data_IF_708367444609
#
_entry.id   IF_708367444609
#
_cell.length_a   1.000
_cell.length_b   1.000
_cell.length_c   1.000
_cell.angle_alpha   90.00
_cell.angle_beta   90.00
_cell.angle_gamma   90.00
#
_symmetry.space_group_name_H-M   'P 1'
#
loop_
_entity.id
_entity.type
_entity.pdbx_description
1 polymer ?
#
# COMPACT_ATOMS: atom_id res chain seq x y z
N UNK A 1 -10.22 29.56 -18.85
CA UNK A 1 -11.09 30.25 -17.79
C UNK A 1 -9.39 31.27 -17.44
N UNK A 2 -9.58 31.91 -16.47
CA UNK A 2 -8.45 32.96 -15.74
C UNK A 2 -7.99 31.79 -14.94
N UNK A 3 -8.19 30.82 -14.47
CA UNK A 3 -7.75 30.08 -13.32
C UNK A 3 -6.03 29.07 -14.28
N UNK A 4 -6.89 28.75 -15.51
CA UNK A 4 -6.20 27.93 -16.05
C UNK A 4 -4.38 28.85 -16.67
N UNK A 5 -5.18 30.56 -16.79
CA UNK A 5 -4.04 30.55 -17.19
C UNK A 5 -3.27 31.05 -16.19
N UNK A 6 -3.81 31.48 -15.05
CA UNK A 6 -3.16 31.84 -13.96
C UNK A 6 -1.64 30.93 -13.20
N UNK A 7 -2.35 29.04 -13.74
CA UNK A 7 -2.04 28.01 -13.21
C UNK A 7 -0.20 27.91 -14.02
N UNK A 8 -0.84 28.41 -15.65
CA UNK A 8 0.17 28.57 -16.16
C UNK A 8 0.95 29.43 -16.16
N UNK A 9 0.83 30.46 -16.07
CA UNK A 9 1.83 31.28 -15.66
C UNK A 9 2.70 31.40 -14.12
N UNK A 10 2.09 30.30 -13.03
CA UNK A 10 2.63 29.78 -11.99
C UNK A 10 3.57 28.66 -11.87
N UNK A 11 3.17 27.98 -13.05
CA UNK A 11 4.29 26.91 -13.69
C UNK A 11 3.36 25.64 -13.19
N UNK A 12 2.01 25.49 -12.58
CA UNK A 12 1.56 24.37 -11.87
C UNK A 12 0.92 23.83 -13.18
N UNK A 13 0.64 24.00 -14.62
CA UNK A 13 0.05 23.81 -15.29
C UNK A 13 1.01 23.97 -16.84
N UNK A 14 0.72 22.63 -17.47
CA UNK A 14 1.96 22.73 -18.72
C UNK A 14 0.95 22.30 -19.84
N UNK A 15 1.16 22.80 -21.32
CA UNK A 15 0.59 22.72 -22.10
C UNK A 15 1.46 21.38 -22.59
N UNK A 16 0.62 20.24 -22.92
CA UNK A 16 1.12 18.77 -23.64
C UNK A 16 0.99 18.71 -24.92
N UNK A 17 0.15 19.34 -25.22
CA UNK A 17 -0.28 19.23 -27.06
C UNK A 17 -1.29 20.01 -27.12
N UNK A 18 -1.81 19.33 -28.75
CA UNK A 18 -3.27 20.35 -28.90
C UNK A 18 -4.27 18.91 -29.37
N UNK A 19 -5.50 19.45 -29.39
CA UNK A 19 -6.38 18.50 -29.70
C UNK A 19 -7.09 18.34 -31.18
N UNK A 20 -7.25 17.48 -32.37
CA UNK A 20 -7.53 17.16 -33.15
C UNK A 20 -8.54 18.20 -33.41
N UNK A 21 -8.80 19.23 -34.47
CA UNK A 21 -9.18 20.45 -35.04
C UNK A 21 -9.90 19.61 -36.09
N UNK A 22 -11.78 19.81 -35.88
CA UNK A 22 -12.40 19.54 -37.42
C UNK A 22 -12.93 20.84 -37.91
N UNK A 23 -12.31 21.91 -38.16
CA UNK A 23 -12.42 23.45 -38.63
C UNK A 23 -12.33 24.32 -37.53
N UNK A 24 -11.68 24.60 -36.65
CA UNK A 24 -11.31 25.52 -35.85
C UNK A 24 -9.83 25.85 -35.02
N UNK A 25 -9.80 27.06 -34.47
CA UNK A 25 -8.26 26.94 -33.57
C UNK A 25 -8.35 26.03 -33.11
N UNK A 26 -7.22 25.20 -33.03
CA UNK A 26 -6.95 24.21 -32.07
C UNK A 26 -7.00 24.62 -30.69
N UNK A 27 -7.67 23.59 -30.23
CA UNK A 27 -7.68 23.80 -28.01
C UNK A 27 -6.45 23.10 -28.18
N UNK A 28 -6.41 23.82 -27.38
CA UNK A 28 -4.56 23.36 -26.49
C UNK A 28 -5.36 22.81 -25.30
N UNK A 29 -3.94 21.44 -25.09
CA UNK A 29 -4.57 20.45 -23.89
C UNK A 29 -3.23 20.87 -22.51
N UNK A 30 -4.11 21.16 -21.43
CA UNK A 30 -3.38 21.40 -20.24
C UNK A 30 -3.35 20.55 -19.49
N UNK A 31 -2.50 20.17 -18.85
CA UNK A 31 -2.17 18.83 -17.72
C UNK A 31 -1.57 19.58 -16.84
N UNK A 32 -1.43 19.00 -15.41
CA UNK A 32 -0.97 19.48 -14.21
C UNK A 32 0.79 19.25 -14.60
N UNK A 33 1.57 20.11 -13.66
CA UNK A 33 3.21 19.54 -14.10
C UNK A 33 3.53 19.02 -13.10
N UNK A 34 3.68 17.79 -13.46
CA UNK A 34 4.40 16.43 -12.87
C UNK A 34 5.51 17.07 -11.48
N UNK A 35 5.65 17.65 -12.08
CA UNK A 35 7.52 18.61 -11.59
C UNK A 35 7.36 19.50 -10.82
N UNK A 36 6.15 20.35 -10.95
CA UNK A 36 5.79 20.74 -9.62
C UNK A 36 6.13 21.20 -8.07
N UNK A 37 6.07 19.97 -7.91
CA UNK A 37 5.50 19.69 -6.26
C UNK A 37 5.84 18.29 -6.07
N UNK A 38 6.73 17.74 -5.34
CA UNK A 38 7.01 16.24 -4.60
C UNK A 38 6.68 15.86 -3.59
N UNK A 39 6.63 14.85 -3.20
CA UNK A 39 6.66 14.12 -1.72
C UNK A 39 7.29 13.27 -1.60
N UNK A 40 7.85 12.54 -0.23
CA UNK A 40 8.84 11.40 0.05
C UNK A 40 7.70 10.50 0.88
N UNK A 41 7.47 9.56 0.09
CA UNK A 41 7.37 8.08 1.29
C UNK A 41 8.11 7.50 1.88
N UNK A 42 8.18 6.90 2.93
CA UNK A 42 9.23 5.99 3.76
C UNK A 42 8.41 4.79 4.11
N UNK A 43 8.43 3.50 3.68
CA UNK A 43 8.11 2.58 4.24
C UNK A 43 8.82 1.72 5.34
N UNK A 44 8.29 2.04 6.62
CA UNK A 44 9.42 1.31 7.71
C UNK A 44 8.89 0.17 7.77
N UNK A 45 9.97 -1.73 7.92
CA UNK A 45 9.30 -2.53 8.17
C UNK A 45 10.11 -3.15 9.62
N UNK A 46 10.41 -4.43 10.31
CA UNK A 46 11.06 -4.82 11.12
C UNK A 46 12.60 -4.80 10.82
N UNK A 47 13.11 -5.08 9.12
CA UNK A 47 14.19 -5.27 8.59
C UNK A 47 14.61 -4.47 7.16
N UNK A 48 13.77 -3.75 7.03
CA UNK A 48 14.12 -2.66 5.88
C UNK A 48 13.79 -1.18 5.95
N UNK A 49 14.08 -0.17 5.31
CA UNK A 49 13.67 0.83 4.87
C UNK A 49 13.74 1.12 3.55
N UNK A 50 12.10 1.48 3.33
CA UNK A 50 12.04 1.75 1.63
C UNK A 50 12.03 3.42 1.32
N UNK A 51 12.22 4.09 0.33
CA UNK A 51 12.23 5.56 0.04
C UNK A 51 11.38 5.56 -1.55
N UNK A 52 10.80 6.61 -1.52
CA UNK A 52 9.95 6.71 -2.59
C UNK A 52 9.85 8.50 -2.89
N UNK A 53 10.24 8.81 -4.24
CA UNK A 53 9.93 10.39 -4.50
C UNK A 53 8.41 10.44 -5.33
N UNK A 54 7.54 10.68 -4.69
CA UNK A 54 6.50 10.53 -5.61
C UNK A 54 6.38 12.15 -6.47
N UNK A 55 5.95 12.39 -7.33
CA UNK A 55 5.69 13.55 -8.19
C UNK A 55 3.92 14.38 -7.93
N UNK A 56 3.34 15.36 -8.64
CA UNK A 56 2.29 16.00 -8.68
C UNK A 56 1.21 15.01 -9.47
N UNK A 57 2.03 13.88 -10.24
CA UNK A 57 0.93 12.88 -11.17
C UNK A 57 1.19 11.59 -9.91
N UNK A 58 1.47 11.76 -9.04
CA UNK A 58 1.53 10.21 -8.16
C UNK A 58 2.38 9.65 -8.99
N UNK A 59 3.37 9.49 -10.10
CA UNK A 59 3.99 8.80 -10.64
C UNK A 59 5.64 8.66 -9.86
N UNK A 60 6.37 7.74 -9.57
CA UNK A 60 7.16 7.48 -8.45
C UNK A 60 8.51 7.26 -9.79
N UNK A 61 9.17 8.96 -9.53
CA UNK A 61 10.38 9.54 -9.37
C UNK A 61 11.61 8.79 -9.92
N UNK A 62 11.69 8.54 -8.07
CA UNK A 62 12.82 7.88 -7.72
C UNK A 62 12.22 6.55 -6.16
N UNK A 63 13.36 5.47 -6.37
CA UNK A 63 13.07 4.65 -5.16
C UNK A 63 14.43 3.39 -5.16
N UNK A 64 14.06 3.55 -3.73
CA UNK A 64 15.26 2.82 -2.86
C UNK A 64 15.08 1.85 -1.92
N UNK A 65 15.22 1.09 -1.79
CA UNK A 65 15.38 -0.02 -0.80
C UNK A 65 16.39 -0.20 0.01
N UNK A 66 16.85 -0.38 1.36
CA UNK A 66 17.91 -0.61 1.91
C UNK A 66 17.78 -1.38 2.99
N UNK A 67 18.47 -2.23 3.45
CA UNK A 67 18.65 -3.25 4.95
C UNK A 67 19.10 -1.97 6.23
N UNK A 68 17.97 -2.37 6.61
CA UNK A 68 17.72 -1.18 8.45
C UNK A 68 16.72 -1.96 9.56
N UNK A 69 17.63 -2.77 10.18
CA UNK A 69 16.86 -3.56 11.16
C UNK A 69 16.23 -2.22 12.23
N UNK A 70 14.75 -2.51 12.49
CA UNK A 70 14.29 -1.28 13.52
C UNK A 70 14.86 -1.25 14.52
N UNK A 71 15.21 -0.47 15.18
CA UNK A 71 15.06 -0.04 16.19
C UNK A 71 14.87 1.39 16.61
N UNK A 72 14.29 0.95 18.27
CA UNK A 72 14.38 2.88 19.07
C UNK A 72 15.30 3.10 19.54
N UNK A 73 16.52 2.89 19.15
CA UNK A 73 17.54 3.28 20.15
C UNK A 73 18.06 5.03 18.77
N UNK A 74 18.69 5.62 18.96
CA UNK A 74 19.29 7.13 18.37
C UNK A 74 20.00 7.08 17.11
N UNK A 75 20.75 6.03 17.44
CA UNK A 75 21.75 5.14 16.06
C UNK A 75 20.66 4.92 15.07
N UNK A 76 19.73 3.93 15.08
CA UNK A 76 18.64 4.04 13.75
C UNK A 76 18.52 5.15 13.30
N UNK A 77 17.57 6.10 14.01
CA UNK A 77 17.33 7.63 14.06
C UNK A 77 17.95 8.27 12.80
N UNK A 78 19.64 8.23 13.03
CA UNK A 78 20.70 8.68 12.36
C UNK A 78 20.70 7.77 11.60
N UNK A 79 20.67 6.50 11.47
CA UNK A 79 21.53 6.10 10.02
C UNK A 79 19.54 6.26 8.86
N UNK A 80 18.71 6.08 9.39
CA UNK A 80 17.31 6.78 8.23
C UNK A 80 17.58 7.95 7.88
N UNK A 81 17.83 8.73 9.31
CA UNK A 81 18.06 10.49 8.28
C UNK A 81 18.99 10.52 7.06
N UNK A 82 20.38 9.61 7.22
CA UNK A 82 21.58 9.93 6.55
C UNK A 82 20.69 9.33 5.22
N UNK A 83 20.63 7.63 5.48
CA UNK A 83 19.90 7.21 4.06
C UNK A 83 18.63 8.07 3.49
N UNK A 84 17.87 9.31 4.34
CA UNK A 84 17.03 9.78 3.16
C UNK A 84 17.93 10.89 2.68
N UNK A 85 18.94 11.47 3.60
CA UNK A 85 19.61 12.57 2.89
C UNK A 85 20.69 11.98 2.05
N UNK A 86 21.08 10.52 1.62
CA UNK A 86 21.57 10.12 0.17
C UNK A 86 20.60 10.00 -0.66
N UNK A 87 19.48 9.35 -0.72
CA UNK A 87 18.60 9.38 -1.47
C UNK A 87 18.08 10.42 -2.07
N UNK A 88 18.03 11.63 -1.18
CA UNK A 88 17.69 12.95 -1.92
C UNK A 88 19.12 13.87 -2.38
N UNK A 89 20.21 13.65 -2.37
CA UNK A 89 21.74 13.92 -3.02
C UNK A 89 21.19 14.42 -4.51
N UNK A 90 20.72 13.53 -5.52
CA UNK A 90 20.41 14.22 -6.40
C UNK A 90 19.43 15.12 -6.92
N UNK A 91 18.43 15.08 -6.16
CA UNK A 91 17.47 16.08 -6.24
C UNK A 91 17.52 17.38 -6.44
N UNK A 92 17.33 17.87 -7.91
CA UNK A 92 17.42 18.88 -7.95
C UNK A 92 16.84 19.93 -7.39
N UNK A 93 15.65 19.80 -7.07
CA UNK A 93 14.46 20.72 -6.29
C UNK A 93 13.96 20.33 -5.41
N UNK A 94 14.43 20.24 -4.22
CA UNK A 94 14.16 19.74 -2.87
C UNK A 94 13.11 20.52 -1.99
N UNK A 95 13.63 22.16 -2.68
CA UNK A 95 12.61 23.03 -2.01
C UNK A 95 10.90 22.60 -2.44
N UNK A 96 11.20 21.34 -3.29
CA UNK A 96 9.53 21.57 -4.08
C UNK A 96 9.20 20.38 -3.63
N UNK A 97 9.92 19.75 -2.23
CA UNK A 97 9.21 18.49 -2.00
C UNK A 97 8.54 19.12 -0.15
N UNK A 98 6.42 18.78 -0.51
CA UNK A 98 5.89 19.24 0.29
C UNK A 98 6.33 18.36 1.59
N UNK A 99 6.37 17.45 1.97
CA UNK A 99 6.48 16.90 3.13
C UNK A 99 7.12 15.49 3.13
N UNK A 100 7.29 14.67 4.45
CA UNK A 100 7.24 13.03 4.50
C UNK A 100 6.52 12.57 5.41
N UNK A 101 6.09 11.49 4.14
CA UNK A 101 4.84 10.06 4.37
C UNK A 101 5.72 9.13 5.34
N UNK A 102 4.99 8.50 6.40
CA UNK A 102 5.78 7.56 6.79
C UNK A 102 4.74 6.70 7.01
N UNK A 103 5.15 5.39 6.63
CA UNK A 103 4.25 3.79 6.66
C UNK A 103 4.82 3.03 7.63
N UNK A 104 4.07 3.08 8.69
CA UNK A 104 4.70 2.13 9.86
C UNK A 104 3.39 0.90 10.33
N UNK A 105 3.69 -0.72 10.08
CA UNK A 105 3.10 -1.77 10.56
C UNK A 105 2.36 -1.49 11.63
N UNK A 106 1.26 -1.74 11.71
CA UNK A 106 0.43 -1.54 13.20
C UNK A 106 -0.59 -0.69 12.91
N UNK A 107 -0.90 -0.52 14.20
CA UNK A 107 -2.37 0.74 14.84
C UNK A 107 -1.64 1.79 15.13
N UNK A 108 -1.80 2.79 14.16
CA UNK A 108 -1.65 4.03 14.26
C UNK A 108 -2.82 4.97 14.37
N UNK A 109 -2.53 5.43 15.50
CA UNK A 109 -3.52 7.29 15.07
C UNK A 109 -2.22 8.21 14.79
N UNK A 110 -2.66 8.76 13.65
CA UNK A 110 -2.04 9.55 12.95
C UNK A 110 -2.43 10.65 13.67
N UNK A 111 -3.59 10.96 13.91
CA UNK A 111 -4.08 12.26 14.77
C UNK A 111 -3.13 12.66 16.58
N UNK A 112 -3.19 11.79 17.24
CA UNK A 112 -2.02 11.31 18.26
C UNK A 112 -1.05 11.50 18.21
N UNK A 113 -0.09 10.81 17.07
CA UNK A 113 1.39 10.51 16.55
C UNK A 113 1.41 9.75 17.52
N UNK A 114 0.66 8.28 17.46
CA UNK A 114 0.91 7.17 18.49
C UNK A 114 1.00 5.79 17.78
N UNK A 115 1.92 4.92 17.58
CA UNK A 115 1.89 3.76 17.50
C UNK A 115 1.13 2.90 17.88
N UNK A 116 -0.02 2.27 18.56
CA UNK A 116 -0.75 2.20 19.59
C UNK A 116 -0.35 0.74 19.53
N UNK A 117 0.00 -0.38 18.72
CA UNK A 117 0.60 -1.41 18.79
C UNK A 117 1.29 -2.08 17.18
N UNK A 118 2.22 -2.22 17.11
CA UNK A 118 3.05 -3.09 16.36
C UNK A 118 3.39 -4.55 16.52
N UNK A 119 3.44 -5.71 16.45
CA UNK A 119 3.73 -6.81 16.28
C UNK A 119 4.82 -6.93 15.60
N UNK A 120 4.60 -6.35 14.51
CA UNK A 120 6.24 -6.40 13.62
C UNK A 120 7.17 -6.27 13.93
N UNK A 121 6.94 -4.71 14.73
CA UNK A 121 7.79 -4.03 15.76
C UNK A 121 8.33 -4.28 17.04
N UNK A 122 7.31 -4.72 17.75
CA UNK A 122 7.26 -5.36 19.21
C UNK A 122 7.19 -3.64 19.92
N UNK A 123 6.62 -3.12 19.39
CA UNK A 123 5.72 -1.90 20.38
C UNK A 123 4.45 -1.59 20.51
N UNK A 124 4.80 -0.92 22.01
CA UNK A 124 3.23 -0.53 22.16
C UNK A 124 3.09 0.90 22.72
N UNK A 125 2.07 1.39 22.52
CA UNK A 125 2.02 2.82 23.00
C UNK A 125 3.02 3.93 22.92
N UNK A 126 3.87 3.74 21.67
CA UNK A 126 5.12 4.55 21.17
C UNK A 126 4.47 5.87 20.41
N UNK A 127 5.10 6.87 20.98
CA UNK A 127 5.14 8.43 20.39
C UNK A 127 6.18 8.11 19.32
N UNK A 128 5.31 9.05 17.80
CA UNK A 128 6.07 9.09 17.10
C UNK A 128 6.15 10.63 16.70
N UNK A 129 5.88 11.53 17.98
CA UNK A 129 6.84 12.97 17.67
C UNK A 129 7.99 13.32 17.61
N UNK A 130 8.85 12.08 18.40
CA UNK A 130 10.26 12.55 18.29
C UNK A 130 10.87 12.33 16.62
N UNK A 131 9.78 11.81 15.94
CA UNK A 131 10.05 11.61 14.53
C UNK A 131 10.30 12.98 13.66
N UNK A 132 9.32 13.53 14.35
CA UNK A 132 9.49 14.99 13.99
C UNK A 132 10.76 15.95 13.78
N UNK A 133 11.54 15.66 14.84
CA UNK A 133 12.71 16.31 15.46
C UNK A 133 13.91 15.76 14.43
N UNK A 134 13.91 14.62 13.48
CA UNK A 134 14.94 13.90 12.73
C UNK A 134 14.72 14.76 11.42
N UNK A 135 13.42 14.91 10.93
CA UNK A 135 13.51 15.47 9.50
C UNK A 135 13.17 16.58 9.66
N UNK A 136 13.71 17.82 8.21
CA UNK A 136 13.65 19.66 8.36
C UNK A 136 12.01 19.18 7.87
N UNK A 137 11.08 18.77 7.14
CA UNK A 137 10.13 18.44 6.64
C UNK A 137 8.82 18.40 7.97
N UNK A 138 7.70 18.47 7.14
CA UNK A 138 6.19 18.30 7.76
C UNK A 138 6.61 16.45 8.02
N UNK A 139 5.99 15.49 8.94
CA UNK A 139 5.85 14.50 8.96
C UNK A 139 4.78 13.93 9.27
N UNK A 140 3.86 13.27 8.29
CA UNK A 140 2.86 12.13 8.44
C UNK A 140 3.23 10.73 8.57
N UNK A 141 2.11 10.03 9.95
CA UNK A 141 2.06 8.62 9.59
C UNK A 141 0.73 8.38 9.60
N UNK A 142 1.00 6.44 9.06
CA UNK A 142 -0.26 5.95 8.50
C UNK A 142 0.36 4.45 9.00
N UNK A 143 -0.74 3.83 8.89
CA UNK A 143 -0.91 2.15 9.03
C UNK A 143 -0.61 1.72 7.59
N UNK A 144 0.28 0.39 7.49
CA UNK A 144 0.88 0.05 6.45
C UNK A 144 -0.21 -0.31 5.19
N UNK A 145 -1.18 -0.78 6.13
CA UNK A 145 -2.21 -1.33 4.90
C UNK A 145 -3.61 0.03 4.69
N UNK A 146 -3.67 0.75 5.17
CA UNK A 146 -4.25 2.06 5.21
C UNK A 146 -3.60 2.83 3.73
N UNK A 147 -2.47 3.11 4.27
CA UNK A 147 -1.01 3.66 3.45
C UNK A 147 -1.29 3.26 2.36
N UNK A 148 -1.25 2.03 1.56
CA UNK A 148 -1.30 1.03 1.00
C UNK A 148 -2.62 1.30 -0.04
N UNK A 149 -3.51 1.49 0.99
CA UNK A 149 -4.98 2.11 0.29
C UNK A 149 -5.26 3.13 -0.37
N UNK A 150 -4.63 4.14 0.15
CA UNK A 150 -4.49 5.58 -0.09
C UNK A 150 -3.68 5.60 -1.38
N UNK A 151 -2.53 4.55 -1.13
CA UNK A 151 -2.18 4.63 -3.24
C UNK A 151 -3.20 4.34 -4.70
N UNK A 152 -3.92 3.88 -4.26
CA UNK A 152 -4.86 3.69 -5.22
C UNK A 152 -5.66 5.01 -5.59
N UNK A 153 -6.09 4.66 -6.73
CA UNK A 153 -7.36 5.55 -6.89
C UNK A 153 -8.51 5.76 -6.37
N UNK A 154 -8.88 6.25 -4.96
CA UNK A 154 -10.19 6.30 -4.42
C UNK A 154 -11.13 7.52 -5.03
N UNK A 155 -11.31 8.20 -6.35
CA UNK A 155 -11.93 8.55 -7.01
C UNK A 155 -12.43 7.34 -7.76
N UNK A 156 -12.41 6.37 -8.37
CA UNK A 156 -12.65 4.90 -8.76
C UNK A 156 -12.78 4.20 -7.95
N UNK A 157 -12.22 4.05 -7.12
CA UNK A 157 -12.51 2.93 -5.70
C UNK A 157 -13.27 3.46 -4.68
N UNK A 158 -14.13 4.57 -4.85
CA UNK A 158 -14.71 5.13 -3.76
C UNK A 158 -15.47 4.14 -2.37
N UNK A 159 -15.74 3.01 -2.64
CA UNK A 159 -16.26 2.09 -1.86
C UNK A 159 -15.43 0.38 -1.94
N UNK A 160 -14.30 0.31 -1.57
CA UNK A 160 -12.95 -0.45 -1.67
C UNK A 160 -12.52 -1.15 -0.33
N UNK A 161 -12.35 -2.58 -0.46
CA UNK A 161 -11.52 -2.97 0.57
C UNK A 161 -9.96 -3.05 -0.26
N UNK A 162 -8.84 -2.77 0.79
CA UNK A 162 -7.58 -3.52 -0.13
C UNK A 162 -7.12 -4.89 1.03
N UNK A 163 -6.48 -5.94 0.46
CA UNK A 163 -6.46 -6.83 1.55
C UNK A 163 -4.30 -6.60 0.82
N UNK A 164 -3.93 -6.58 2.13
CA UNK A 164 -2.60 -6.36 1.87
C UNK A 164 -1.46 -7.29 2.05
N UNK A 165 -1.38 -7.90 1.01
CA UNK A 165 -1.09 -9.51 1.22
C UNK A 165 0.98 -9.61 1.78
N UNK A 166 1.43 -9.15 2.44
CA UNK A 166 2.65 -9.29 2.53
C UNK A 166 2.95 -10.54 3.44
N UNK A 167 4.40 -10.10 4.49
CA UNK A 167 4.34 -11.11 5.34
C UNK A 167 3.59 -11.15 6.58
N UNK A 168 2.61 -10.09 6.71
CA UNK A 168 1.25 -10.43 7.46
C UNK A 168 0.26 -9.77 6.43
N UNK A 169 -0.85 -10.38 6.64
CA UNK A 169 -1.95 -10.16 6.21
C UNK A 169 -2.50 -8.72 6.76
N UNK A 170 -2.29 -7.37 6.35
CA UNK A 170 -3.24 -6.41 6.58
C UNK A 170 -4.46 -6.61 5.75
N UNK A 171 -5.32 -4.99 6.39
CA UNK A 171 -6.38 -4.20 5.32
C UNK A 171 -6.86 -3.20 5.74
N UNK A 172 -7.44 -2.69 4.62
CA UNK A 172 -8.59 -1.33 5.28
C UNK A 172 -9.38 -1.53 4.36
N UNK A 173 -10.14 -0.51 4.24
CA UNK A 173 -11.55 0.13 3.71
C UNK A 173 -11.68 1.49 3.50
N UNK A 174 -12.48 1.62 2.17
CA UNK A 174 -12.70 2.92 2.27
C UNK A 174 -14.43 3.57 2.00
N UNK A 175 -15.13 4.03 2.29
CA UNK A 175 -16.44 4.52 2.15
C UNK A 175 -16.85 5.75 1.37
N UNK A 176 -16.76 6.36 0.52
CA UNK A 176 -17.14 7.62 -0.65
C UNK A 176 -15.67 7.93 -0.69
N UNK A 177 -14.75 7.11 -1.01
CA UNK A 177 -13.12 7.95 -0.90
C UNK A 177 -12.86 8.32 0.36
N UNK A 178 -13.17 7.73 1.08
CA UNK A 178 -12.39 8.21 2.44
C UNK A 178 -12.27 6.97 2.70
N UNK A 179 -10.95 6.30 3.92
CA UNK A 179 -10.68 5.68 5.28
C UNK A 179 -11.02 5.53 5.98
N UNK A 180 -11.72 4.32 6.51
CA UNK A 180 -12.03 4.26 7.46
C UNK A 180 -11.55 3.28 8.30
N UNK A 181 -10.83 4.35 9.86
CA UNK A 181 -10.21 4.14 10.49
C UNK A 181 -10.86 3.03 11.29
N UNK A 182 -12.09 3.02 12.03
CA UNK A 182 -12.99 2.63 12.98
C UNK A 182 -12.43 3.64 14.32
N UNK A 183 -13.87 3.18 15.37
CA UNK A 183 -13.98 4.34 16.35
C UNK A 183 -12.24 3.92 17.04
N UNK A 184 -11.88 2.87 17.46
CA UNK A 184 -10.15 2.44 17.98
C UNK A 184 -9.19 2.41 17.02
N UNK A 185 -9.08 2.88 15.52
CA UNK A 185 -8.03 2.60 14.37
C UNK A 185 -7.89 1.25 14.35
N UNK A 186 -8.82 0.17 14.26
CA UNK A 186 -8.68 -1.17 14.42
C UNK A 186 -9.57 -1.46 13.23
N UNK A 187 -10.66 -0.95 12.56
CA UNK A 187 -10.68 -0.82 11.25
C UNK A 187 -9.61 -1.69 10.32
N UNK A 188 -10.71 -2.97 9.36
CA UNK A 188 -9.31 -3.53 8.39
C UNK A 188 -8.35 -4.70 9.08
N UNK A 189 -8.68 -4.51 10.38
CA UNK A 189 -7.62 -5.83 11.21
C UNK A 189 -8.49 -7.29 10.38
N UNK A 190 -8.16 -7.42 8.74
CA UNK A 190 -9.01 -8.40 8.41
C UNK A 190 -8.37 -9.90 8.41
N UNK A 191 -7.01 -10.04 8.77
CA UNK A 191 -6.06 -11.25 8.90
C UNK A 191 -6.24 -11.27 10.51
N UNK A 192 -6.94 -10.83 11.49
CA UNK A 192 -7.35 -11.85 12.92
C UNK A 192 -8.61 -12.05 12.41
N UNK A 193 -9.35 -12.28 11.39
CA UNK A 193 -10.62 -13.12 11.28
C UNK A 193 -9.83 -14.34 11.43
N UNK A 194 -11.06 -15.28 12.30
CA UNK A 194 -11.30 -16.56 12.25
C UNK A 194 -11.05 -17.18 11.01
N UNK A 195 -10.72 -17.63 10.27
CA UNK A 195 -10.90 -18.50 8.70
C UNK A 195 -11.40 -19.78 9.03
N UNK A 196 -10.43 -20.41 9.93
CA UNK A 196 -10.56 -21.75 9.99
C UNK A 196 -10.41 -22.31 11.88
N UNK A 197 -11.53 -22.13 12.41
CA UNK A 197 -11.67 -22.40 13.39
C UNK A 197 -10.72 -23.86 14.01
N UNK A 198 -9.88 -23.43 15.32
CA UNK A 198 -8.86 -24.17 16.05
C UNK A 198 -8.20 -24.77 14.46
N UNK A 199 -7.82 -23.99 14.30
CA UNK A 199 -6.71 -24.06 13.26
C UNK A 199 -5.09 -23.49 13.29
N UNK A 200 -4.44 -23.46 12.14
CA UNK A 200 -2.92 -22.68 13.00
C UNK A 200 -2.90 -21.65 13.55
N UNK A 201 -2.02 -21.48 15.01
CA UNK A 201 -1.46 -21.00 15.69
C UNK A 201 -1.10 -19.33 14.35
N UNK A 202 -2.18 -18.36 14.78
CA UNK A 202 -1.16 -17.08 14.65
C UNK A 202 -0.73 -15.97 15.57
N UNK A 203 0.41 -15.15 15.24
CA UNK A 203 1.62 -14.36 16.28
C UNK A 203 0.40 -13.85 16.94
N UNK A 204 -0.72 -13.58 16.59
CA UNK A 204 -1.44 -12.17 17.84
C UNK A 204 -2.28 -13.04 18.88
N UNK A 205 -1.82 -15.00 19.09
CA UNK A 205 -1.84 -15.47 20.04
C UNK A 205 -3.25 -16.72 19.59
N UNK A 206 -3.80 -16.28 18.80
CA UNK A 206 -5.55 -16.69 18.72
C UNK A 206 -4.65 -18.16 17.59
N UNK A 207 -6.11 -18.75 17.38
CA UNK A 207 -5.78 -19.83 16.10
C UNK A 207 -6.84 -19.73 15.35
N UNK A 208 -6.58 -20.06 13.86
CA UNK A 208 -7.59 -20.03 12.68
C UNK A 208 -7.98 -18.43 12.12
N UNK A 209 -6.78 -17.50 12.19
CA UNK A 209 -6.54 -16.41 11.79
C UNK A 209 -6.28 -16.41 10.56
N UNK A 210 -6.92 -16.03 9.87
CA UNK A 210 -6.59 -15.59 7.93
C UNK A 210 -5.50 -15.43 7.62
N UNK A 211 -4.65 -14.54 8.93
CA UNK A 211 -3.07 -13.93 8.59
C UNK A 211 -2.53 -15.59 8.45
N UNK A 212 -2.88 -16.30 9.10
CA UNK A 212 -1.71 -17.91 9.02
C UNK A 212 -2.07 -18.56 8.28
N UNK A 213 -3.19 -18.34 7.18
CA UNK A 213 -3.34 -18.93 5.79
C UNK A 213 -3.00 -18.04 4.57
N UNK A 214 -3.26 -17.11 4.61
CA UNK A 214 -2.86 -15.79 3.48
C UNK A 214 -1.98 -14.68 3.45
N UNK A 215 -1.06 -15.25 4.51
CA UNK A 215 -0.19 -13.69 4.36
C UNK A 215 1.02 -14.42 3.52
N UNK A 216 2.04 -13.60 3.15
CA UNK A 216 2.90 -14.05 1.84
C UNK A 216 3.88 -15.14 2.82
N UNK A 217 4.11 -15.13 4.13
CA UNK A 217 4.87 -16.14 4.77
C UNK A 217 4.46 -17.33 5.01
N UNK A 218 3.40 -17.64 5.12
CA UNK A 218 2.80 -19.07 4.10
C UNK A 218 3.29 -19.67 3.26
N UNK A 219 3.80 -19.11 2.25
CA UNK A 219 4.33 -19.98 1.41
C UNK A 219 6.23 -19.77 0.87
N UNK A 220 6.78 -19.04 2.11
CA UNK A 220 8.64 -18.54 2.26
C UNK A 220 8.44 -19.50 3.48
N UNK A 221 8.06 -19.68 4.67
CA UNK A 221 8.57 -19.73 5.88
C UNK A 221 9.18 -21.29 5.59
N UNK A 222 8.61 -22.09 5.71
CA UNK A 222 8.84 -23.26 5.48
C UNK A 222 10.06 -23.86 5.18
N UNK A 223 10.43 -22.79 3.52
CA UNK A 223 11.47 -23.66 2.78
C UNK A 223 12.56 -22.48 2.93
N UNK A 224 12.37 -21.24 4.21
CA UNK A 224 13.49 -20.52 3.89
C UNK A 224 13.94 -19.68 2.23
N UNK A 225 12.80 -19.74 1.60
CA UNK A 225 13.03 -19.12 0.13
C UNK A 225 12.67 -17.83 0.35
N UNK A 226 12.91 -16.61 -0.66
CA UNK A 226 12.25 -15.51 -0.80
C UNK A 226 10.84 -15.64 -2.05
N UNK A 227 9.67 -14.99 -1.63
CA UNK A 227 8.60 -14.93 -2.00
C UNK A 227 8.92 -15.07 -3.82
N UNK A 228 9.74 -14.40 -4.78
CA UNK A 228 9.81 -14.51 -6.01
C UNK A 228 11.18 -15.82 -6.56
N UNK A 229 11.51 -16.02 -5.29
CA UNK A 229 12.33 -18.05 -5.83
C UNK A 229 10.70 -18.74 -5.77
N UNK A 230 9.94 -18.78 -4.73
CA UNK A 230 8.27 -19.60 -4.81
C UNK A 230 7.97 -19.54 -5.75
N UNK A 231 7.71 -17.93 -6.32
CA UNK A 231 6.55 -17.82 -7.24
C UNK A 231 7.26 -18.58 -8.59
N UNK A 232 8.87 -18.07 -8.62
CA UNK A 232 9.28 -19.09 -10.26
C UNK A 232 9.15 -20.35 -10.08
N UNK A 233 9.34 -21.29 -9.02
CA UNK A 233 8.78 -22.69 -9.05
C UNK A 233 7.16 -22.99 -9.10
N UNK A 234 6.73 -22.26 -8.98
CA UNK A 234 5.30 -22.43 -9.47
C UNK A 234 4.93 -22.06 -10.69
N UNK A 235 5.79 -21.21 -11.52
CA UNK A 235 5.94 -21.05 -13.04
C UNK A 235 6.29 -21.91 -13.67
N UNK A 236 7.84 -22.29 -12.83
CA UNK A 236 8.43 -23.55 -13.73
C UNK A 236 7.19 -25.05 -13.11
N UNK A 237 6.23 -24.91 -12.67
CA UNK A 237 5.31 -25.98 -12.46
C UNK A 237 6.14 -27.15 -11.54
N UNK A 238 6.77 -26.74 -10.53
CA UNK A 238 7.29 -27.75 -9.38
C UNK A 238 6.17 -28.52 -8.73
N UNK A 239 5.94 -29.45 -8.35
CA UNK A 239 4.67 -29.99 -8.06
C UNK A 239 4.52 -29.91 -6.34
N UNK A 240 5.24 -29.54 -5.20
CA UNK A 240 5.24 -28.90 -4.29
C UNK A 240 4.64 -27.59 -4.37
N UNK A 241 5.44 -27.00 -5.07
CA UNK A 241 4.96 -25.21 -4.98
C UNK A 241 4.08 -24.75 -5.72
N UNK A 242 3.59 -25.82 -6.63
CA UNK A 242 1.99 -25.91 -6.62
C UNK A 242 0.84 -26.21 -6.09
N UNK A 243 1.25 -27.16 -5.35
CA UNK A 243 0.13 -27.68 -4.23
C UNK A 243 0.15 -26.39 -3.70
N UNK A 244 1.15 -26.58 -2.63
CA UNK A 244 0.99 -24.94 -1.77
C UNK A 244 0.07 -23.61 -2.18
N UNK A 245 0.74 -23.38 -3.84
CA UNK A 245 -0.31 -22.09 -4.27
C UNK A 245 -1.76 -22.40 -4.32
N UNK A 246 -1.98 -23.67 -4.76
CA UNK A 246 -3.55 -23.98 -4.74
C UNK A 246 -4.30 -24.09 -3.45
N UNK A 247 -3.54 -24.27 -2.53
CA UNK A 247 -3.76 -24.13 -1.39
C UNK A 247 -3.99 -22.59 -0.85
N UNK A 248 -3.17 -22.07 -0.88
CA UNK A 248 -2.88 -20.49 -0.60
C UNK A 248 -4.33 -20.11 -1.07
N UNK A 249 -4.55 -19.91 -2.48
CA UNK A 249 -5.50 -19.46 -3.38
C UNK A 249 -6.75 -19.82 -3.00
N UNK A 250 -6.99 -21.02 -2.44
CA UNK A 250 -8.41 -21.23 -2.11
C UNK A 250 -8.36 -20.98 -0.77
N UNK A 251 -7.59 -20.79 0.33
CA UNK A 251 -7.42 -19.94 1.40
C UNK A 251 -7.58 -18.03 1.52
N UNK A 252 -7.41 -17.83 0.32
CA UNK A 252 -7.57 -16.31 0.14
C UNK A 252 -9.11 -16.74 -0.57
N UNK A 253 -9.55 -17.11 -1.50
CA UNK A 253 -10.92 -17.54 -2.27
C UNK A 253 -12.05 -17.54 -0.58
N UNK A 254 -12.00 -18.02 0.22
CA UNK A 254 -12.73 -18.27 1.23
C UNK A 254 -12.92 -16.74 1.82
N UNK A 255 -11.92 -16.20 2.41
CA UNK A 255 -11.53 -14.40 2.91
C UNK A 255 -12.08 -13.81 2.06
N UNK A 256 -11.74 -13.18 0.86
CA UNK A 256 -12.75 -12.96 -0.24
C UNK A 256 -14.03 -12.87 0.07
N UNK A 257 -14.38 -14.25 -0.10
CA UNK A 257 -15.77 -14.67 -0.17
C UNK A 257 -16.55 -13.80 1.05
N UNK A 258 -15.83 -14.29 2.23
CA UNK A 258 -16.47 -13.95 3.51
C UNK A 258 -16.41 -12.19 3.47
N UNK A 259 -15.75 -11.62 3.13
CA UNK A 259 -15.21 -9.92 3.12
C UNK A 259 -16.11 -9.38 2.21
N UNK A 260 -16.34 -9.67 0.59
CA UNK A 260 -17.96 -9.97 0.01
C UNK A 260 -19.06 -9.78 0.15
N UNK A 261 -19.41 -10.96 1.26
CA UNK A 261 -20.78 -11.06 1.73
C UNK A 261 -21.23 -10.27 2.83
N UNK A 262 -19.87 -9.29 3.72
CA UNK A 262 -19.74 -8.70 4.67
C UNK A 262 -20.09 -6.97 4.36
N UNK A 263 -19.71 -7.17 3.28
CA UNK A 263 -19.35 -5.67 2.93
C UNK A 263 -19.97 -4.84 1.44
N UNK A 264 -20.00 -5.64 0.84
CA UNK A 264 -20.75 -5.64 -0.64
C UNK A 264 -19.37 -4.43 -1.51
N UNK A 265 -18.36 -4.84 -1.50
CA UNK A 265 -17.35 -3.61 -2.01
C UNK A 265 -16.35 -4.41 -2.91
N UNK A 266 -15.69 -3.83 -3.65
CA UNK A 266 -14.64 -3.60 -4.47
C UNK A 266 -13.78 -4.23 -3.76
N UNK A 267 -13.01 -5.59 -4.12
CA UNK A 267 -11.81 -5.71 -3.17
C UNK A 267 -9.85 -5.77 -4.05
N UNK A 268 -9.10 -5.11 -3.56
CA UNK A 268 -8.38 -4.79 -4.47
C UNK A 268 -7.26 -5.76 -3.52
N UNK A 269 -6.45 -6.32 -4.20
CA UNK A 269 -5.59 -6.96 -3.78
C UNK A 269 -3.94 -6.86 -4.15
N UNK A 270 -3.16 -6.70 -2.85
CA UNK A 270 -2.07 -5.87 -3.20
C UNK A 270 -1.20 -6.49 -1.93
N UNK A 271 -0.29 -6.06 -2.01
CA UNK A 271 0.91 -6.40 -0.94
C UNK A 271 2.00 -7.05 -2.03
N UNK A 272 3.42 -8.08 -1.19
CA UNK A 272 4.17 -8.62 -2.26
C UNK A 272 3.03 -9.44 -2.88
N UNK A 273 2.35 -10.17 -2.42
CA UNK A 273 2.02 -11.52 -3.03
C UNK A 273 0.86 -10.73 -4.50
N UNK A 274 0.33 -9.79 -4.24
CA UNK A 274 -0.46 -8.79 -4.86
C UNK A 274 0.23 -9.36 -6.22
N UNK A 275 1.11 -8.46 -6.34
CA UNK A 275 1.99 -8.46 -7.52
C UNK A 275 2.09 -9.57 -8.11
N UNK A 276 2.02 -10.49 -7.59
CA UNK A 276 2.18 -12.04 -8.75
C UNK A 276 0.30 -12.50 -9.12
N UNK A 277 -0.91 -11.89 -8.62
CA UNK A 277 -1.84 -12.22 -8.74
C UNK A 277 -2.63 -12.04 -9.83
N UNK A 278 -1.93 -10.86 -10.64
CA UNK A 278 -2.79 -10.85 -12.08
C UNK A 278 -2.76 -11.85 -12.94
N UNK A 279 -1.53 -12.67 -12.83
CA UNK A 279 -2.11 -13.88 -13.90
C UNK A 279 -2.56 -15.11 -13.53
N UNK A 280 -3.44 -14.96 -12.15
CA UNK A 280 -4.28 -15.81 -11.65
C UNK A 280 -5.33 -15.54 -11.09
N UNK A 281 -5.29 -14.19 -11.56
CA UNK A 281 -6.73 -13.68 -10.96
C UNK A 281 -8.03 -14.40 -11.73
N UNK A 282 -7.88 -14.73 -12.89
CA UNK A 282 -9.10 -16.08 -13.31
C UNK A 282 -9.05 -16.81 -12.94
N UNK A 283 -7.96 -17.68 -12.19
CA UNK A 283 -8.30 -18.87 -11.59
C UNK A 283 -8.48 -18.63 -9.82
N UNK A 284 -8.32 -17.54 -9.30
CA UNK A 284 -8.63 -17.05 -7.65
C UNK A 284 -10.07 -16.69 -8.01
N UNK A 285 -10.60 -16.31 -9.37
CA UNK A 285 -12.01 -15.71 -9.30
C UNK A 285 -12.74 -16.84 -9.41
N UNK A 286 -12.57 -18.14 -10.25
CA UNK A 286 -13.11 -19.16 -10.35
C UNK A 286 -13.19 -19.87 -8.94
N UNK A 287 -12.42 -19.87 -7.74
CA UNK A 287 -12.41 -20.20 -6.46
C UNK A 287 -13.30 -19.22 -6.06
N UNK A 288 -13.22 -17.95 -5.90
CA UNK A 288 -13.85 -17.38 -5.32
C UNK A 288 -15.68 -17.70 -5.71
N UNK A 289 -15.95 -17.85 -6.95
CA UNK A 289 -17.55 -18.28 -7.28
C UNK A 289 -17.68 -19.87 -6.78
N UNK A 290 -16.90 -20.64 -6.16
CA UNK A 290 -17.11 -22.09 -5.77
C UNK A 290 -17.99 -21.53 -4.12
N UNK A 291 -17.36 -20.59 -3.36
CA UNK A 291 -17.78 -19.84 -2.44
C UNK A 291 -18.77 -18.82 -2.09
N UNK A 292 -19.49 -18.48 -3.35
CA UNK A 292 -20.39 -17.01 -3.68
C UNK A 292 -21.30 -17.02 -4.21
N UNK A 293 -22.55 -17.92 -3.84
CA UNK A 293 -23.36 -18.22 -4.45
C UNK A 293 -24.70 -16.83 -5.17
N UNK A 294 -24.40 -15.79 -4.51
CA UNK A 294 -24.98 -14.48 -4.94
C UNK A 294 -24.66 -13.94 -6.11
N UNK A 295 -23.30 -13.91 -6.57
CA UNK A 295 -22.58 -13.95 -7.82
C UNK A 295 -22.33 -14.65 -8.95
N UNK A 296 -22.31 -13.87 -10.67
CA UNK A 296 -22.61 -14.52 -11.17
C UNK A 296 -20.54 -14.67 -12.08
N UNK A 297 -20.23 -13.47 -11.42
CA UNK A 297 -18.49 -13.29 -11.88
C UNK A 297 -17.78 -12.87 -10.82
N UNK A 298 -16.33 -12.39 -10.56
CA UNK A 298 -15.42 -11.98 -9.60
C UNK A 298 -15.22 -11.21 -10.33
N UNK A 299 -15.62 -9.81 -11.38
CA UNK A 299 -15.29 -8.65 -11.59
C UNK A 299 -14.71 -7.48 -10.77
N UNK A 300 -15.44 -7.94 -9.45
CA UNK A 300 -15.13 -6.83 -8.09
C UNK A 300 -13.91 -7.14 -7.57
N UNK A 301 -13.21 -7.80 -8.17
CA UNK A 301 -11.84 -8.29 -7.46
C UNK A 301 -10.53 -7.24 -8.67
N UNK A 302 -9.87 -6.64 -7.88
CA UNK A 302 -8.81 -6.08 -8.45
C UNK A 302 -7.43 -6.30 -8.03
N UNK A 303 -6.71 -5.77 -8.90
CA UNK A 303 -5.07 -6.22 -8.67
C UNK A 303 -4.54 -4.66 -8.31
N UNK A 304 -3.68 -4.22 -7.54
CA UNK A 304 -3.42 -3.04 -7.20
C UNK A 304 -2.54 -2.39 -8.19
N UNK A 305 -2.64 -0.92 -7.93
CA UNK A 305 -2.01 -0.27 -9.15
C UNK A 305 -0.20 -0.42 -8.64
N UNK A 306 -0.10 -0.47 -7.83
CA UNK A 306 1.73 -0.53 -6.75
C UNK A 306 1.91 -1.81 -6.56
N UNK A 307 2.81 -2.75 -7.32
CA UNK A 307 3.14 -3.98 -6.71
C UNK A 307 4.04 -4.45 -5.83
N UNK A 308 4.76 -3.19 -5.81
CA UNK A 308 5.98 -2.77 -4.49
C UNK A 308 6.02 -1.42 -3.90
N UNK A 309 6.27 -0.90 -3.01
CA UNK A 309 6.29 0.50 -1.91
C UNK A 309 4.97 1.08 -2.14
N UNK A 310 3.44 0.55 -2.56
CA UNK A 310 2.37 1.01 -2.19
C UNK A 310 2.02 1.67 -1.01
N UNK A 311 2.47 1.18 0.47
CA UNK A 311 2.38 2.11 1.42
C UNK A 311 2.80 3.39 1.42
N UNK A 312 4.52 3.37 0.99
CA UNK A 312 4.98 4.73 0.52
C UNK A 312 4.96 5.63 -0.45
N UNK A 313 4.27 5.30 -0.95
CA UNK A 313 3.45 6.04 -2.08
C UNK A 313 2.35 6.72 -2.08
N UNK A 314 1.82 5.34 -0.88
CA UNK A 314 0.21 6.59 -0.07
C UNK A 314 0.21 7.30 0.84
N UNK A 315 0.87 7.55 1.67
CA UNK A 315 1.61 8.55 2.59
C UNK A 315 2.67 9.33 1.63
N UNK A 316 2.92 9.58 0.79
CA UNK A 316 3.03 10.66 -0.33
C UNK A 316 2.18 11.53 -0.82
N UNK A 317 1.42 10.37 -0.83
CA UNK A 317 0.18 10.97 -1.47
C UNK A 317 -0.69 12.04 -1.00
N UNK A 318 -0.87 12.19 0.49
CA UNK A 318 -0.88 12.38 1.37
C UNK A 318 -0.89 14.11 1.38
N UNK A 319 0.72 14.37 1.27
CA UNK A 319 0.93 15.65 1.32
C UNK A 319 0.40 16.48 -0.23
N UNK A 320 0.81 15.46 -1.13
CA UNK A 320 -0.04 16.27 -2.66
C UNK A 320 -1.34 16.37 -3.46
N UNK A 321 -2.12 15.58 -2.20
CA UNK A 321 -3.25 15.73 -2.26
C UNK A 321 -4.07 16.49 -1.53
N UNK A 322 -3.65 16.91 -0.14
CA UNK A 322 -3.88 18.82 0.72
C UNK A 322 -3.40 19.54 -0.47
N UNK A 323 -2.47 19.69 -1.40
CA UNK A 323 -1.96 20.55 -2.54
C UNK A 323 -2.65 20.98 -3.19
N UNK A 324 -3.61 19.76 -3.98
CA UNK A 324 -3.94 20.25 -4.99
C UNK A 324 -5.41 20.68 -5.00
#
# INVERSE_FOLDING_TARGET
SEMCIRDRANGIAVETGEYESTGGRKAKRISINPAYRYAVGIRITAKHAGFVLVNLSYEIEKYERIRLEFSTEAAYYLQLSEALERFLSDVEHRERILGIGISIPGIVNSKERMLIKSHALQLENYSLSFWEQIFSLPVYFENDANAAMMAEDLNNYRNALYLSLNNTLGGAFCIDGKLIPGANQKAGEFGHMILVPGGKKCYCGKQGCADAYCAASVLTDDTKETLEQFMKKVEEQDGQAVKVWKEYLNNLAILISNLRMAYDMDIILGGEVGGYLADHMITLGKKVMEYNGFEHDARYLKVCSYKREASAVGVAKHYLQAFI
#
